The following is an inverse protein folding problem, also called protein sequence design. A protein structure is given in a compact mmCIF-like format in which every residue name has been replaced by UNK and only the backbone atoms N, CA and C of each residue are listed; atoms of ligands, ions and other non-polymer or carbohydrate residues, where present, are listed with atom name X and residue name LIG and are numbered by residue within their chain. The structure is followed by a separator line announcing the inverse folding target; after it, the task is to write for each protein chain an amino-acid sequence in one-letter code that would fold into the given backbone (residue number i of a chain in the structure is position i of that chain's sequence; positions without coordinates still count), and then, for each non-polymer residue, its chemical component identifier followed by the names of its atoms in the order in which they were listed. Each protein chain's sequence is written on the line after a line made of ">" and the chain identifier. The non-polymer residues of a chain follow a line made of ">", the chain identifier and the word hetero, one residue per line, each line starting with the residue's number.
data_IF_010337846684
#
_entry.id   IF_010337846684
#
_cell.length_a   1.000
_cell.length_b   1.000
_cell.length_c   1.000
_cell.angle_alpha   90.00
_cell.angle_beta   90.00
_cell.angle_gamma   90.00
#
_symmetry.space_group_name_H-M   'P 1'
#
loop_
_entity.id
_entity.type
_entity.pdbx_description
1 polymer ?
#
# COMPACT_ATOMS: atom_id res chain seq x y z
N UNK A 1 18.78 -19.38 -17.61
CA UNK A 1 18.03 -20.10 -16.56
C UNK A 1 16.84 -19.79 -16.51
N UNK A 2 15.84 -20.49 -16.73
CA UNK A 2 14.71 -20.55 -15.66
C UNK A 2 15.07 -21.60 -14.39
N UNK A 3 13.84 -20.98 -13.84
CA UNK A 3 13.56 -22.02 -12.69
C UNK A 3 13.39 -21.45 -10.90
N UNK A 4 11.92 -21.02 -11.13
CA UNK A 4 11.84 -20.90 -9.52
C UNK A 4 10.39 -20.22 -9.48
N UNK A 5 9.17 -20.82 -9.54
CA UNK A 5 8.18 -20.43 -8.67
C UNK A 5 8.81 -19.65 -7.12
N UNK A 6 9.54 -18.71 -6.97
CA UNK A 6 9.57 -18.95 -5.47
C UNK A 6 8.25 -18.11 -4.88
N UNK A 7 7.87 -19.49 -3.91
CA UNK A 7 6.64 -18.79 -2.93
C UNK A 7 6.29 -17.24 -2.76
N UNK A 8 4.86 -17.01 -3.58
CA UNK A 8 4.81 -15.90 -3.03
C UNK A 8 4.36 -15.41 -1.92
N UNK A 9 5.11 -14.86 -0.64
CA UNK A 9 5.06 -14.57 0.19
C UNK A 9 3.99 -13.57 0.96
N UNK A 10 2.65 -13.79 0.45
CA UNK A 10 1.76 -12.32 0.03
C UNK A 10 1.27 -12.45 1.97
N UNK A 11 1.89 -11.10 2.12
CA UNK A 11 1.47 -11.34 3.77
C UNK A 11 -0.28 -11.61 3.89
N UNK A 12 -0.82 -12.43 4.61
CA UNK A 12 -2.00 -13.09 4.93
C UNK A 12 -2.95 -11.61 5.84
N UNK A 13 -3.43 -10.89 4.38
CA UNK A 13 -4.47 -9.85 4.82
C UNK A 13 -5.29 -9.80 6.17
N UNK A 14 -5.40 -9.79 7.49
CA UNK A 14 -6.75 -9.95 7.76
C UNK A 14 -6.97 -8.86 8.41
N UNK A 15 -8.55 -8.60 8.36
CA UNK A 15 -9.19 -7.38 8.52
C UNK A 15 -10.22 -7.52 9.42
N UNK A 16 -9.49 -6.76 10.29
CA UNK A 16 -10.61 -6.86 11.39
C UNK A 16 -10.72 -5.27 11.81
N UNK A 17 -12.39 -5.12 11.54
CA UNK A 17 -12.10 -3.60 12.09
C UNK A 17 -12.17 -2.14 10.79
N UNK A 18 -11.53 -2.86 9.85
CA UNK A 18 -11.19 -1.62 8.65
C UNK A 18 -9.51 -1.51 8.87
N UNK A 19 -8.71 -2.32 9.69
CA UNK A 19 -7.07 -2.44 9.82
C UNK A 19 -6.54 -3.12 9.28
N UNK A 20 -5.99 -2.78 8.72
CA UNK A 20 -5.05 -3.79 7.46
C UNK A 20 -3.61 -4.31 7.93
N UNK A 21 -4.26 -5.24 9.14
CA UNK A 21 -2.75 -6.42 9.42
C UNK A 21 -2.50 -7.18 8.25
N UNK A 22 -1.44 -6.67 7.64
CA UNK A 22 -0.10 -7.07 6.72
C UNK A 22 0.52 -7.84 7.82
N UNK A 23 0.64 -9.25 7.68
CA UNK A 23 1.61 -10.12 8.81
C UNK A 23 2.66 -10.54 7.39
N UNK A 24 3.90 -10.09 8.37
CA UNK A 24 5.04 -10.09 7.97
C UNK A 24 5.67 -11.88 7.44
N UNK A 25 6.09 -11.78 6.70
CA UNK A 25 6.70 -12.95 5.89
C UNK A 25 7.97 -12.90 6.06
N UNK A 26 8.62 -14.13 6.88
CA UNK A 26 9.71 -14.46 7.51
C UNK A 26 11.06 -14.65 6.36
N UNK A 27 11.34 -13.15 5.94
CA UNK A 27 12.94 -12.90 5.19
C UNK A 27 13.07 -11.99 4.99
N UNK A 28 14.14 -11.28 6.44
CA UNK A 28 15.13 -10.03 5.47
C UNK A 28 14.77 -8.66 4.56
N UNK A 29 13.88 -8.26 5.22
CA UNK A 29 14.64 -6.62 5.88
C UNK A 29 13.54 -5.68 6.77
N UNK A 30 13.95 -4.71 7.18
CA UNK A 30 14.01 -3.75 7.90
C UNK A 30 12.28 -3.54 8.52
N UNK A 31 12.52 -3.37 9.84
CA UNK A 31 11.18 -2.97 10.96
C UNK A 31 10.85 -1.71 10.77
N UNK A 32 11.04 -0.74 9.07
CA UNK A 32 10.40 0.33 9.01
C UNK A 32 9.73 0.67 7.88
N UNK A 33 10.38 -0.25 6.89
CA UNK A 33 9.82 -0.02 5.37
C UNK A 33 8.03 -0.18 5.45
N UNK A 34 7.67 -1.67 5.84
CA UNK A 34 6.44 -2.09 5.61
C UNK A 34 5.51 -1.67 6.41
N UNK A 35 5.67 -0.79 7.43
CA UNK A 35 4.73 0.12 7.90
C UNK A 35 4.44 1.61 7.42
N UNK A 36 5.36 2.10 7.00
CA UNK A 36 5.16 2.84 6.00
C UNK A 36 3.96 2.44 4.60
N UNK A 37 4.57 1.33 4.13
CA UNK A 37 3.81 0.80 2.75
C UNK A 37 2.07 0.59 3.30
N UNK A 38 1.82 -0.13 4.46
CA UNK A 38 0.67 -0.61 5.28
C UNK A 38 -0.58 0.93 5.64
N UNK A 39 0.36 2.17 5.96
CA UNK A 39 -0.11 3.39 6.08
C UNK A 39 0.00 4.16 4.87
N UNK A 40 0.07 3.80 3.59
CA UNK A 40 0.03 4.74 2.42
C UNK A 40 -0.93 3.61 1.98
N UNK A 41 -0.98 2.31 1.94
CA UNK A 41 -2.33 2.04 1.56
C UNK A 41 -3.93 1.90 2.23
N UNK A 42 -3.68 2.27 3.22
CA UNK A 42 -4.98 2.52 4.45
C UNK A 42 -5.06 4.55 3.82
N UNK A 43 -4.43 4.85 3.95
CA UNK A 43 -4.89 6.22 3.16
C UNK A 43 -5.47 6.25 2.09
N UNK A 44 -5.25 5.49 0.76
CA UNK A 44 -5.51 4.95 -0.50
C UNK A 44 -7.00 4.47 -0.12
N UNK A 45 -7.45 3.45 0.53
CA UNK A 45 -8.29 2.70 1.22
C UNK A 45 -9.41 3.38 1.31
N UNK A 46 -8.78 4.26 2.74
CA UNK A 46 -9.76 5.33 3.11
C UNK A 46 -10.27 6.17 2.31
N UNK A 47 -9.53 7.22 1.26
CA UNK A 47 -9.56 7.81 -0.14
C UNK A 47 -10.44 7.17 -0.73
N UNK A 48 -10.50 6.02 -1.32
CA UNK A 48 -11.53 5.30 -2.10
C UNK A 48 -13.12 4.95 -1.69
N UNK A 49 -12.94 4.88 -0.45
CA UNK A 49 -13.96 4.69 0.44
C UNK A 49 -15.02 5.93 0.16
N UNK A 50 -14.27 7.17 0.79
CA UNK A 50 -14.90 8.46 0.99
C UNK A 50 -15.67 8.78 -0.53
N UNK A 51 -14.63 8.74 -1.69
CA UNK A 51 -14.61 9.25 -2.59
C UNK A 51 -15.43 8.70 -3.71
N UNK A 52 -15.64 7.48 -3.61
CA UNK A 52 -16.15 6.05 -4.79
C UNK A 52 -17.11 5.78 -4.00
N UNK A 53 -17.12 5.52 -3.38
CA UNK A 53 -18.16 4.22 -1.88
C UNK A 53 -17.85 2.98 -2.38
N UNK A 54 -16.45 2.60 -2.72
CA UNK A 54 -16.13 1.64 -2.57
C UNK A 54 -15.15 1.27 -1.71
N UNK A 55 -15.81 -0.35 -1.36
CA UNK A 55 -15.01 -0.82 -0.25
C UNK A 55 -14.07 -2.11 -0.67
N UNK A 56 -12.71 -1.95 -1.04
CA UNK A 56 -11.47 -2.77 -1.28
C UNK A 56 -11.22 -3.49 -0.29
N UNK A 57 -11.38 -3.08 1.01
CA UNK A 57 -11.56 -4.66 2.18
C UNK A 57 -11.94 -5.85 1.57
N UNK A 58 -12.99 -6.05 0.69
CA UNK A 58 -13.61 -7.33 0.36
C UNK A 58 -13.15 -7.90 -0.90
N UNK A 59 -11.96 -7.08 -2.16
CA UNK A 59 -10.93 -7.41 -2.82
C UNK A 59 -9.30 -7.65 -2.52
N UNK A 60 -9.11 -8.96 -2.02
CA UNK A 60 -7.62 -8.88 -1.81
C UNK A 60 -6.67 -8.92 -3.18
N UNK A 61 -7.04 -8.84 -4.18
CA UNK A 61 -6.60 -8.53 -5.10
C UNK A 61 -6.07 -7.34 -5.78
N UNK A 62 -7.19 -6.70 -5.78
CA UNK A 62 -7.37 -5.08 -5.81
C UNK A 62 -6.16 -4.49 -4.48
N UNK A 63 -6.40 -5.41 -3.27
CA UNK A 63 -5.76 -4.50 -2.09
C UNK A 63 -3.71 -4.86 -2.59
N UNK A 64 -3.25 -5.63 -3.01
CA UNK A 64 -1.92 -6.15 -3.33
C UNK A 64 -1.84 -5.33 -4.35
N UNK A 65 -2.91 -5.14 -5.52
CA UNK A 65 -2.15 -4.19 -6.49
C UNK A 65 -1.78 -2.73 -5.84
N UNK A 66 -2.66 -2.23 -4.91
CA UNK A 66 -2.39 -0.92 -3.90
C UNK A 66 -0.91 -1.17 -3.36
N UNK A 67 -1.50 -2.33 -2.62
CA UNK A 67 0.29 -2.41 -1.70
C UNK A 67 1.57 -2.32 -2.83
N UNK A 68 1.41 -2.61 -3.88
CA UNK A 68 2.95 -2.87 -4.81
C UNK A 68 2.73 -1.40 -6.01
N UNK A 69 2.07 -0.56 -5.71
CA UNK A 69 1.83 0.59 -6.31
C UNK A 69 2.11 1.44 -5.13
N UNK A 70 1.72 0.94 -3.65
CA UNK A 70 2.46 2.25 -3.02
C UNK A 70 3.86 1.94 -2.48
N UNK A 71 4.30 1.26 -2.22
CA UNK A 71 5.62 0.31 -2.28
C UNK A 71 6.94 1.24 -3.23
N UNK A 72 6.24 1.43 -4.72
CA UNK A 72 6.82 2.02 -5.56
C UNK A 72 6.55 3.29 -5.74
N UNK A 73 5.53 4.08 -5.08
CA UNK A 73 5.64 5.50 -4.68
C UNK A 73 6.20 5.66 -3.51
N UNK A 74 6.44 4.77 -2.19
CA UNK A 74 7.50 5.27 -1.40
C UNK A 74 9.04 5.29 -1.77
N UNK A 75 9.18 4.44 -2.60
CA UNK A 75 11.00 4.52 -3.41
C UNK A 75 10.74 5.84 -4.13
N UNK A 76 9.69 5.93 -5.17
CA UNK A 76 9.76 7.51 -5.48
C UNK A 76 9.97 8.39 -4.45
N UNK A 77 9.40 8.81 -3.14
CA UNK A 77 9.40 9.85 -2.87
C UNK A 77 9.96 9.67 -1.82
N UNK A 78 11.06 9.16 -1.91
CA UNK A 78 12.54 9.36 -1.27
C UNK A 78 13.59 9.90 -1.58
N UNK A 79 13.42 10.21 -3.03
CA UNK A 79 14.34 11.34 -4.37
C UNK A 79 13.16 12.45 -4.22
N UNK A 80 12.02 12.17 -4.44
CA UNK A 80 11.18 13.39 -5.15
C UNK A 80 10.06 13.76 -4.26
N UNK A 81 9.70 14.86 -4.29
CA UNK A 81 8.73 15.61 -3.50
C UNK A 81 7.10 15.41 -3.55
N UNK A 82 6.95 14.19 -4.96
CA UNK A 82 5.36 13.81 -5.08
C UNK A 82 5.69 12.61 -5.71
N UNK A 83 4.96 11.04 -5.53
CA UNK A 83 4.40 10.21 -6.71
C UNK A 83 3.27 10.28 -7.04
N UNK A 84 2.69 10.39 -8.36
CA UNK A 84 2.25 9.76 -8.84
C UNK A 84 1.24 7.90 -8.63
N UNK A 85 0.15 7.81 -8.26
CA UNK A 85 -0.44 6.23 -8.40
C UNK A 85 -1.26 5.85 -9.22
N UNK A 86 -1.12 5.24 -10.39
CA UNK A 86 -1.82 4.51 -11.62
C UNK A 86 -2.10 3.31 -11.45
N UNK A 87 -3.47 2.85 -11.23
CA UNK A 87 -3.88 1.31 -11.23
C UNK A 87 -5.31 1.15 -12.24
N UNK A 88 -5.05 0.38 -13.18
CA UNK A 88 -6.15 0.35 -14.37
C UNK A 88 -7.11 -1.08 -13.35
N UNK A 89 -8.52 -0.67 -13.53
CA UNK A 89 -9.33 -1.78 -13.25
C UNK A 89 -9.16 -2.24 -11.70
N UNK A 90 -8.55 -1.02 -11.41
CA UNK A 90 -8.10 -1.71 -9.08
C UNK A 90 -9.10 -2.44 -8.70
N UNK A 91 -10.42 -1.87 -8.55
CA UNK A 91 -11.59 -2.64 -8.40
C UNK A 91 -13.13 -1.85 -9.39
N UNK A 92 -13.97 -3.48 -9.02
CA UNK A 92 -15.37 -3.08 -10.26
C UNK A 92 -14.82 -2.57 -11.81
N UNK A 93 -13.58 -3.00 -11.93
CA UNK A 93 -13.27 -2.26 -13.50
C UNK A 93 -13.05 -0.66 -13.45
N UNK A 94 -13.19 0.23 -12.71
CA UNK A 94 -13.05 0.98 -12.08
C UNK A 94 -11.31 1.42 -11.85
N UNK A 95 -10.43 2.20 -12.79
CA UNK A 95 -9.23 2.84 -12.90
C UNK A 95 -9.22 3.61 -11.44
N UNK A 96 -8.06 3.30 -10.87
CA UNK A 96 -7.62 4.40 -9.98
C UNK A 96 -6.46 5.39 -10.04
N UNK A 97 -6.38 6.85 -9.95
CA UNK A 97 -5.77 7.52 -10.25
C UNK A 97 -5.22 8.52 -9.34
N UNK A 98 -4.27 8.40 -7.86
CA UNK A 98 -4.25 9.61 -6.98
C UNK A 98 -2.67 10.47 -7.32
N UNK A 99 -2.30 10.88 -6.77
CA UNK A 99 -0.72 11.12 -6.06
C UNK A 99 -0.93 11.95 -4.66
N UNK A 100 0.92 11.55 -4.26
CA UNK A 100 1.14 11.72 -2.85
C UNK A 100 2.24 12.97 -2.97
N UNK A 101 2.10 13.62 -1.92
CA UNK A 101 3.80 14.01 -1.43
C UNK A 101 4.42 13.19 -0.51
N UNK A 102 5.71 13.78 -0.50
CA UNK A 102 6.65 13.69 0.71
C UNK A 102 6.04 14.17 1.56
N UNK A 103 5.49 14.93 2.12
CA UNK A 103 4.85 15.81 3.48
C UNK A 103 4.11 15.08 3.88
N UNK A 104 3.02 14.85 2.68
CA UNK A 104 2.05 13.97 3.26
C UNK A 104 2.06 12.36 3.86
N UNK A 105 3.35 11.86 3.31
CA UNK A 105 3.84 10.44 3.59
C UNK A 105 4.66 11.12 5.30
N UNK A 106 5.20 11.88 5.72
CA UNK A 106 5.96 11.87 6.57
C UNK A 106 4.67 12.31 7.84
N UNK A 107 3.83 12.82 7.04
CA UNK A 107 2.25 13.41 8.50
C UNK A 107 1.91 11.99 8.39
N UNK A 108 1.60 11.47 7.34
CA UNK A 108 1.32 9.17 7.29
C UNK A 108 1.76 9.04 8.59
N UNK A 109 3.23 9.25 8.78
CA UNK A 109 4.10 8.52 9.67
C UNK A 109 4.85 9.17 10.80
N UNK A 110 4.05 10.03 11.38
CA UNK A 110 4.87 11.25 11.78
C UNK A 110 5.30 10.73 13.36
N UNK A 111 4.40 9.73 13.93
CA UNK A 111 4.65 9.26 15.35
C UNK A 111 5.63 8.06 15.02
N UNK A 112 5.77 7.52 13.62
CA UNK A 112 6.94 6.79 13.73
C UNK A 112 8.26 7.54 13.83
N UNK A 113 8.29 8.60 12.64
CA UNK A 113 9.85 9.25 12.79
C UNK A 113 10.17 10.35 14.02
N UNK A 114 9.11 10.41 14.96
CA UNK A 114 9.78 10.89 16.09
C UNK A 114 9.87 9.96 17.29
N UNK A 115 9.89 8.59 17.20
CA UNK A 115 10.53 8.01 18.22
C UNK A 115 12.26 7.14 17.85
#
# INVERSE_FOLDING_TARGET
>A
LDLGGGTFDVPILTIEDGIFEVMSTAGETHLGGEDFDKRMVNHFVQELKRKNKQDLNSNIRALRRLLTACERAKRTLSSSTQASIEIDSLFEGGDFYSTITRSRLEELNADLLLN
#
